data_IF_784952564035
#
_entry.id   IF_784952564035
#
_cell.length_a   1.000
_cell.length_b   1.000
_cell.length_c   1.000
_cell.angle_alpha   90.00
_cell.angle_beta   90.00
_cell.angle_gamma   90.00
#
_symmetry.space_group_name_H-M   'P 1'
#
loop_
_entity.id
_entity.type
_entity.pdbx_description
1 polymer ?
#
# COMPACT_ATOMS: atom_id res chain seq x y z
N UNK A 1 26.94 -60.50 -57.22
CA UNK A 1 27.94 -59.41 -57.92
C UNK A 1 27.52 -58.03 -58.28
N UNK A 2 27.95 -57.05 -57.36
CA UNK A 2 27.96 -55.49 -58.21
C UNK A 2 26.62 -55.15 -57.92
N UNK A 3 26.84 -54.00 -57.32
CA UNK A 3 26.82 -52.71 -57.23
C UNK A 3 26.37 -51.27 -58.15
N UNK A 4 24.91 -51.15 -57.68
CA UNK A 4 25.51 -49.60 -57.24
C UNK A 4 24.37 -48.53 -56.38
N UNK A 5 25.19 -47.91 -55.46
CA UNK A 5 24.61 -47.10 -54.88
C UNK A 5 24.22 -45.68 -55.60
N UNK A 6 22.98 -45.07 -55.04
CA UNK A 6 22.61 -43.72 -54.49
C UNK A 6 21.77 -43.17 -53.74
N UNK A 7 22.72 -42.62 -52.73
CA UNK A 7 22.01 -41.53 -51.83
C UNK A 7 21.23 -39.90 -52.49
N UNK A 8 20.29 -39.77 -51.24
CA UNK A 8 19.95 -38.61 -51.03
C UNK A 8 18.17 -38.58 -50.89
N UNK A 9 18.04 -37.68 -50.30
CA UNK A 9 17.92 -36.84 -48.96
C UNK A 9 16.51 -36.34 -48.82
N UNK A 10 16.36 -36.23 -46.99
CA UNK A 10 15.17 -35.45 -46.34
C UNK A 10 14.06 -35.16 -46.56
N UNK A 11 12.79 -35.40 -45.66
CA UNK A 11 12.38 -34.82 -44.70
C UNK A 11 10.97 -35.33 -44.32
N UNK A 12 11.01 -35.61 -43.23
CA UNK A 12 10.80 -34.63 -41.56
C UNK A 12 9.25 -34.34 -41.81
N UNK A 13 8.30 -34.57 -41.40
CA UNK A 13 6.83 -34.03 -40.90
C UNK A 13 6.92 -34.47 -39.63
N UNK A 14 6.96 -34.00 -38.64
CA UNK A 14 6.53 -34.37 -37.16
C UNK A 14 5.14 -34.67 -37.62
N UNK A 15 3.95 -35.13 -36.86
CA UNK A 15 2.76 -35.33 -35.95
C UNK A 15 2.71 -34.99 -34.42
N UNK A 16 2.50 -33.93 -34.21
CA UNK A 16 2.33 -33.26 -33.34
C UNK A 16 0.69 -32.95 -32.98
N UNK A 17 0.04 -33.79 -31.91
CA UNK A 17 -1.77 -33.48 -32.21
C UNK A 17 -1.78 -32.29 -30.85
N UNK A 18 -2.84 -31.66 -31.94
CA UNK A 18 -3.12 -30.44 -31.05
C UNK A 18 -4.02 -30.56 -29.51
N UNK A 19 -3.35 -30.53 -28.54
CA UNK A 19 -4.45 -29.98 -27.55
C UNK A 19 -5.37 -29.12 -27.71
N UNK A 20 -6.83 -28.83 -28.36
CA UNK A 20 -7.61 -28.01 -28.64
C UNK A 20 -8.05 -27.10 -27.19
N UNK A 21 -7.51 -26.18 -27.10
CA UNK A 21 -7.47 -25.59 -25.63
C UNK A 21 -9.49 -25.12 -26.23
N UNK A 22 -10.35 -25.37 -25.25
CA UNK A 22 -11.41 -25.22 -25.55
C UNK A 22 -11.49 -23.75 -24.43
N UNK A 23 -11.68 -22.62 -24.98
CA UNK A 23 -11.92 -21.33 -23.99
C UNK A 23 -13.58 -21.82 -23.67
N UNK A 24 -14.29 -21.51 -22.48
CA UNK A 24 -15.37 -21.49 -22.13
C UNK A 24 -16.35 -20.29 -22.70
N UNK A 25 -17.35 -20.85 -22.99
CA UNK A 25 -18.64 -19.48 -23.72
C UNK A 25 -17.91 -18.29 -22.52
N UNK A 26 -17.94 -17.22 -22.94
CA UNK A 26 -17.74 -16.06 -22.07
C UNK A 26 -19.29 -15.53 -21.86
N UNK A 27 -20.07 -15.49 -20.66
CA UNK A 27 -21.40 -15.40 -20.88
C UNK A 27 -21.46 -13.78 -20.99
N UNK A 28 -20.94 -13.10 -22.03
CA UNK A 28 -22.29 -12.19 -21.94
C UNK A 28 -22.77 -11.68 -22.13
N UNK A 29 -23.03 -11.31 -20.53
CA UNK A 29 -24.15 -10.43 -20.00
C UNK A 29 -23.77 -9.21 -19.58
N UNK A 30 -24.65 -8.25 -20.29
CA UNK A 30 -23.97 -6.73 -20.58
C UNK A 30 -25.67 -6.07 -19.54
N UNK A 31 -25.20 -5.40 -18.68
CA UNK A 31 -25.44 -4.80 -17.54
C UNK A 31 -25.94 -3.47 -17.83
N UNK A 32 -27.12 -2.62 -18.22
CA UNK A 32 -27.58 -1.52 -18.39
C UNK A 32 -27.13 -0.56 -17.42
N UNK A 33 -26.15 0.26 -17.67
CA UNK A 33 -25.45 1.32 -17.05
C UNK A 33 -25.55 3.03 -17.27
N UNK A 34 -25.90 3.57 -16.16
CA UNK A 34 -26.14 5.25 -16.27
C UNK A 34 -24.96 5.51 -15.35
N UNK A 35 -23.33 6.45 -16.10
CA UNK A 35 -22.53 7.23 -15.71
C UNK A 35 -23.33 8.27 -16.34
N UNK A 36 -22.27 9.86 -15.81
CA UNK A 36 -22.24 10.87 -15.91
C UNK A 36 -22.18 11.10 -17.82
N UNK A 37 -21.47 9.93 -18.31
CA UNK A 37 -21.47 10.06 -19.71
C UNK A 37 -22.67 9.12 -20.52
N UNK A 38 -23.77 9.34 -19.71
CA UNK A 38 -24.88 8.48 -20.28
C UNK A 38 -25.19 7.10 -20.06
N UNK A 39 -26.81 6.82 -20.16
CA UNK A 39 -26.74 5.45 -20.58
C UNK A 39 -25.83 4.65 -21.40
N UNK A 40 -25.19 3.65 -21.00
CA UNK A 40 -24.58 2.18 -22.06
C UNK A 40 -25.55 0.75 -21.22
N UNK A 41 -25.16 -0.18 -22.36
CA UNK A 41 -25.01 -1.46 -21.87
C UNK A 41 -23.78 -1.81 -21.55
N UNK A 42 -23.08 -2.30 -20.96
CA UNK A 42 -21.58 -2.30 -20.44
C UNK A 42 -21.25 -4.47 -19.83
N UNK A 43 -20.34 -5.01 -20.59
CA UNK A 43 -20.02 -6.20 -20.21
C UNK A 43 -20.19 -6.28 -18.62
N UNK A 44 -21.06 -7.44 -17.98
CA UNK A 44 -20.78 -7.27 -16.12
C UNK A 44 -19.39 -7.13 -15.11
N UNK A 45 -18.79 -7.40 -15.65
CA UNK A 45 -16.70 -7.34 -15.78
C UNK A 45 -16.46 -6.06 -16.51
N UNK A 46 -16.78 -5.11 -16.65
CA UNK A 46 -16.55 -3.38 -16.89
C UNK A 46 -16.70 -2.85 -15.61
N UNK A 47 -15.76 -2.45 -14.96
CA UNK A 47 -16.03 -1.33 -14.02
C UNK A 47 -16.22 -0.15 -14.46
N UNK A 48 -17.52 0.57 -13.89
CA UNK A 48 -17.61 1.49 -13.66
C UNK A 48 -16.33 2.95 -13.16
N UNK A 49 -15.70 2.13 -13.01
CA UNK A 49 -14.34 3.14 -12.40
C UNK A 49 -13.32 2.69 -13.25
N UNK A 50 -12.54 3.24 -13.74
CA UNK A 50 -11.63 2.97 -14.71
C UNK A 50 -10.39 4.15 -13.68
N UNK A 51 -10.04 3.36 -13.16
CA UNK A 51 -8.48 3.66 -12.44
C UNK A 51 -7.19 5.02 -13.76
N UNK A 52 -7.41 4.24 -14.61
CA UNK A 52 -6.66 5.11 -15.89
C UNK A 52 -7.39 5.43 -16.79
N UNK A 53 -8.73 6.23 -16.15
CA UNK A 53 -8.86 7.52 -17.35
C UNK A 53 -8.35 8.31 -16.59
N UNK A 54 -7.99 9.07 -17.40
CA UNK A 54 -7.63 10.32 -17.71
C UNK A 54 -8.23 11.46 -17.21
N UNK A 55 -7.78 11.81 -16.04
CA UNK A 55 -8.55 13.24 -15.72
C UNK A 55 -9.04 14.24 -16.73
N UNK A 56 -10.26 15.13 -16.74
CA UNK A 56 -10.59 15.73 -18.10
C UNK A 56 -9.55 16.93 -17.56
N UNK A 57 -9.22 17.50 -18.99
CA UNK A 57 -7.79 18.30 -19.09
C UNK A 57 -7.40 19.89 -18.43
N UNK A 58 -8.48 20.08 -18.29
CA UNK A 58 -9.09 21.29 -17.03
C UNK A 58 -8.72 20.92 -15.24
N UNK A 59 -8.43 19.53 -15.27
CA UNK A 59 -8.65 19.55 -13.85
C UNK A 59 -6.45 19.11 -13.61
N UNK A 60 -6.28 18.44 -14.52
CA UNK A 60 -4.91 18.55 -14.53
C UNK A 60 -4.01 19.63 -14.72
N UNK A 61 -4.80 20.66 -15.56
CA UNK A 61 -4.00 22.16 -15.15
C UNK A 61 -4.49 23.03 -14.02
N UNK A 62 -5.63 22.34 -13.31
CA UNK A 62 -5.75 23.00 -11.96
C UNK A 62 -4.69 22.32 -10.74
N UNK A 63 -4.70 21.08 -10.91
CA UNK A 63 -4.03 20.27 -10.10
C UNK A 63 -2.37 21.03 -10.18
N UNK A 64 -1.50 21.25 -11.30
CA UNK A 64 0.25 21.69 -11.53
C UNK A 64 -0.22 23.21 -10.93
N UNK A 65 -0.81 23.62 -11.21
CA UNK A 65 -1.20 24.97 -10.40
C UNK A 65 -0.98 25.02 -8.91
N UNK A 66 -2.11 24.39 -8.75
CA UNK A 66 -2.00 23.99 -7.03
C UNK A 66 -0.27 23.87 -6.80
N UNK A 67 0.17 22.77 -7.45
CA UNK A 67 1.18 22.48 -7.24
C UNK A 67 2.55 23.16 -7.26
N UNK A 68 2.52 24.17 -8.35
CA UNK A 68 3.72 24.96 -8.58
C UNK A 68 2.93 26.41 -7.00
N UNK A 69 1.81 26.57 -6.73
CA UNK A 69 1.42 27.36 -5.40
C UNK A 69 1.83 27.14 -4.00
N UNK A 70 2.12 25.57 -4.09
CA UNK A 70 2.30 24.69 -2.85
C UNK A 70 3.79 24.62 -2.91
N UNK A 71 4.66 24.73 -4.20
CA UNK A 71 5.92 24.81 -3.70
C UNK A 71 6.56 26.02 -3.16
N UNK A 72 5.99 27.22 -3.67
CA UNK A 72 6.33 28.21 -2.95
C UNK A 72 6.01 28.93 -1.51
N UNK A 73 4.66 28.74 -1.27
CA UNK A 73 4.46 28.59 -0.33
C UNK A 73 3.61 27.80 0.98
N UNK A 74 4.32 27.27 1.68
CA UNK A 74 4.00 26.28 3.33
C UNK A 74 2.84 26.00 3.80
N UNK A 75 1.89 27.31 3.85
CA UNK A 75 0.32 27.36 3.97
C UNK A 75 -0.37 26.46 2.93
N UNK A 76 0.23 27.23 1.31
CA UNK A 76 -0.32 26.22 0.37
C UNK A 76 -0.14 24.90 0.49
N UNK A 77 1.30 24.34 0.50
CA UNK A 77 1.41 22.87 0.43
C UNK A 77 0.43 22.31 1.63
N UNK A 78 0.37 22.86 2.92
CA UNK A 78 -0.27 21.62 4.05
C UNK A 78 -1.66 22.11 3.39
N UNK A 79 -2.52 23.14 2.68
CA UNK A 79 -3.96 22.90 1.95
C UNK A 79 -3.95 22.10 1.07
N UNK A 80 -3.02 22.10 -0.04
CA UNK A 80 -3.29 21.16 -0.78
C UNK A 80 -2.84 19.63 -0.39
N UNK A 81 -2.05 19.36 0.77
CA UNK A 81 -2.20 17.75 1.46
C UNK A 81 -3.76 17.85 1.80
N UNK A 82 -4.28 18.49 2.24
CA UNK A 82 -5.25 18.35 2.86
C UNK A 82 -6.77 17.92 1.53
N UNK A 83 -6.97 18.70 0.98
CA UNK A 83 -7.42 18.36 -0.84
C UNK A 83 -6.68 16.86 -1.06
N UNK A 84 -5.77 16.56 -0.85
CA UNK A 84 -5.16 14.92 -1.70
C UNK A 84 -5.58 14.16 -0.30
N UNK A 85 -5.43 14.44 0.85
CA UNK A 85 -6.34 13.90 2.04
C UNK A 85 -7.76 13.19 2.00
N UNK A 86 -8.84 14.59 1.78
CA UNK A 86 -9.89 14.95 1.50
C UNK A 86 -10.61 13.90 0.34
N UNK A 87 -10.12 14.14 -0.93
CA UNK A 87 -10.47 14.09 -2.38
C UNK A 87 -11.18 15.28 -2.76
N UNK A 88 -10.84 16.27 -2.49
CA UNK A 88 -11.77 17.49 -2.53
C UNK A 88 -11.42 18.30 -3.84
N UNK A 89 -11.67 17.91 -5.38
CA UNK A 89 -11.71 18.41 -6.57
C UNK A 89 -9.95 17.71 -7.09
N UNK A 90 -9.35 16.88 -6.47
CA UNK A 90 -8.34 15.95 -6.71
C UNK A 90 -8.73 14.52 -6.17
N UNK A 91 -8.37 13.95 -7.06
CA UNK A 91 -8.59 12.23 -6.61
C UNK A 91 -7.81 12.15 -5.25
N UNK A 92 -8.53 11.05 -4.78
CA UNK A 92 -7.52 11.08 -3.31
C UNK A 92 -6.76 10.31 -2.92
N UNK A 93 -5.73 10.87 -2.70
CA UNK A 93 -3.94 10.60 -2.54
C UNK A 93 -3.77 10.23 -1.21
N UNK A 94 -3.32 9.73 -0.53
CA UNK A 94 -3.00 9.95 0.99
C UNK A 94 -1.55 9.58 0.70
N UNK A 95 -0.71 8.85 0.15
CA UNK A 95 0.66 9.15 -0.08
C UNK A 95 0.92 10.62 -0.51
N UNK A 96 0.28 11.10 -1.35
CA UNK A 96 0.81 12.21 -1.69
C UNK A 96 0.78 13.53 -0.79
N UNK A 97 -0.50 13.30 0.05
CA UNK A 97 -1.25 13.79 1.17
C UNK A 97 -0.19 14.30 2.10
N UNK A 98 0.15 12.96 2.69
CA UNK A 98 1.73 13.07 3.77
C UNK A 98 2.80 13.75 2.99
N UNK A 99 3.28 13.70 1.92
CA UNK A 99 4.50 14.26 1.01
C UNK A 99 4.26 15.71 1.32
N UNK A 100 3.67 16.37 0.71
CA UNK A 100 3.05 17.78 0.84
C UNK A 100 2.55 17.88 1.88
N UNK A 101 2.29 17.59 3.14
CA UNK A 101 2.59 18.07 4.63
C UNK A 101 3.50 18.04 5.10
N UNK A 102 4.26 17.09 4.75
CA UNK A 102 5.76 16.88 5.30
C UNK A 102 6.20 17.94 4.57
N UNK A 103 6.85 18.28 3.78
CA UNK A 103 7.04 19.25 3.03
C UNK A 103 6.72 20.64 3.77
N UNK A 104 5.50 20.69 3.85
CA UNK A 104 4.92 22.20 4.40
C UNK A 104 5.11 22.44 6.19
N UNK A 105 5.87 21.02 6.73
CA UNK A 105 5.85 20.76 8.07
C UNK A 105 7.76 21.09 8.26
N UNK A 106 8.28 20.81 7.36
CA UNK A 106 9.79 21.05 7.16
C UNK A 106 9.95 22.36 7.19
N UNK A 107 9.35 23.20 5.73
CA UNK A 107 9.24 24.32 5.51
C UNK A 107 8.10 25.53 6.64
N UNK A 108 7.99 25.08 7.64
CA UNK A 108 8.32 25.71 9.21
C UNK A 108 6.41 25.99 9.64
N UNK A 109 5.55 25.65 8.32
CA UNK A 109 4.21 25.50 8.99
C UNK A 109 3.71 24.84 10.13
N UNK A 110 3.16 25.68 11.11
CA UNK A 110 3.16 25.13 11.74
C UNK A 110 1.75 24.07 12.48
N UNK A 111 0.65 24.61 11.58
CA UNK A 111 -0.12 23.39 11.35
C UNK A 111 -0.22 22.11 10.53
N UNK A 112 0.50 21.99 9.82
CA UNK A 112 1.57 21.10 8.59
C UNK A 112 1.99 19.96 10.42
N UNK A 113 3.08 20.77 10.76
CA UNK A 113 3.43 19.72 12.03
C UNK A 113 2.75 19.25 13.08
N UNK A 114 1.91 20.17 13.69
CA UNK A 114 0.48 19.62 14.73
C UNK A 114 -0.12 18.61 13.58
N UNK A 115 -0.80 18.34 12.28
CA UNK A 115 -1.09 17.84 11.50
C UNK A 115 -0.65 16.24 11.37
N UNK A 116 1.09 16.49 11.46
CA UNK A 116 1.83 15.63 10.72
C UNK A 116 1.53 14.45 12.19
N UNK A 117 1.62 15.29 13.45
CA UNK A 117 2.02 14.93 14.69
C UNK A 117 0.81 13.83 14.77
N UNK A 118 -0.24 14.12 14.88
CA UNK A 118 -1.28 13.86 14.94
C UNK A 118 -1.76 12.66 13.93
N UNK A 119 -1.24 12.55 12.77
CA UNK A 119 -1.29 11.52 12.06
C UNK A 119 -0.73 9.93 12.28
N UNK A 120 0.78 10.68 12.92
CA UNK A 120 1.90 9.24 13.14
C UNK A 120 1.42 8.70 14.93
N UNK A 121 0.33 9.70 15.48
CA UNK A 121 -0.29 9.32 16.76
C UNK A 121 -1.56 8.25 16.64
N UNK A 122 -1.88 8.89 16.02
CA UNK A 122 -3.34 7.55 15.42
C UNK A 122 -3.44 6.55 14.66
N UNK A 123 -1.92 6.48 13.45
CA UNK A 123 -2.01 6.23 12.63
C UNK A 123 -2.87 6.30 11.19
N UNK A 124 -2.56 5.85 9.96
CA UNK A 124 -3.48 6.39 8.97
C UNK A 124 -3.81 5.08 8.24
N UNK A 125 -4.25 4.20 7.90
CA UNK A 125 -4.44 3.07 7.13
C UNK A 125 -3.66 2.21 7.57
N UNK A 126 -2.97 2.02 6.16
CA UNK A 126 -1.88 1.27 6.32
C UNK A 126 -0.98 1.63 6.81
N UNK A 127 -0.65 2.97 7.09
CA UNK A 127 0.48 3.18 8.08
C UNK A 127 0.41 3.43 9.54
N UNK A 128 0.84 2.39 10.44
CA UNK A 128 0.71 2.39 11.96
C UNK A 128 1.06 3.61 12.16
N UNK A 129 0.72 3.62 14.18
CA UNK A 129 1.12 4.61 14.82
C UNK A 129 2.87 4.57 14.72
N UNK A 130 3.66 5.77 14.98
CA UNK A 130 5.04 6.18 14.97
C UNK A 130 4.72 7.43 16.29
N UNK A 131 4.37 6.64 17.57
CA UNK A 131 4.74 7.58 18.47
C UNK A 131 6.08 8.42 18.91
N UNK A 132 7.22 8.11 17.97
CA UNK A 132 8.18 8.47 17.92
C UNK A 132 8.73 9.76 17.14
N UNK A 133 8.07 9.74 15.72
CA UNK A 133 7.39 10.55 14.81
C UNK A 133 6.69 11.51 15.37
N UNK A 134 5.42 11.48 15.71
CA UNK A 134 4.30 11.81 16.55
C UNK A 134 5.18 13.06 17.59
N UNK A 135 5.87 12.58 18.71
CA UNK A 135 7.23 13.37 19.39
C UNK A 135 7.60 14.53 18.93
N UNK A 136 8.19 14.34 17.75
CA UNK A 136 9.68 14.80 17.19
C UNK A 136 8.71 16.03 16.51
N UNK A 137 7.33 15.99 15.85
CA UNK A 137 6.58 17.12 15.38
C UNK A 137 6.07 17.67 16.37
N UNK A 138 5.54 17.20 17.15
CA UNK A 138 4.33 17.76 18.19
C UNK A 138 5.62 18.47 19.35
N UNK A 139 6.61 18.35 19.45
CA UNK A 139 7.73 19.06 20.55
C UNK A 139 8.03 20.44 19.60
N UNK A 140 7.91 20.50 18.25
CA UNK A 140 8.23 21.41 17.89
C UNK A 140 6.86 22.37 17.91
N UNK A 141 5.54 22.20 17.52
CA UNK A 141 4.75 22.47 17.83
C UNK A 141 4.67 23.41 19.01
N UNK A 142 4.24 22.50 20.37
CA UNK A 142 4.35 22.77 21.36
C UNK A 142 5.89 23.67 21.95
N UNK A 143 6.48 23.97 21.73
CA UNK A 143 7.58 25.03 21.95
C UNK A 143 6.98 26.34 21.41
N UNK A 144 6.62 26.17 20.29
CA UNK A 144 5.63 27.68 20.00
C UNK A 144 4.55 28.00 21.18
N UNK A 145 4.11 27.35 21.80
CA UNK A 145 3.27 27.80 22.60
C UNK A 145 1.64 27.38 22.16
N UNK A 146 1.63 26.05 21.84
CA UNK A 146 0.48 25.70 21.16
C UNK A 146 0.09 24.89 22.13
N UNK A 147 -1.05 24.87 22.73
CA UNK A 147 -1.79 24.11 23.81
C UNK A 147 -1.85 22.66 23.51
N UNK A 148 -2.76 22.86 22.43
CA UNK A 148 -3.37 21.17 21.61
C UNK A 148 -2.15 20.20 21.46
N UNK A 149 -1.48 20.74 20.75
CA UNK A 149 0.14 20.41 20.40
C UNK A 149 0.52 19.73 21.72
N UNK A 150 0.47 20.37 23.01
CA UNK A 150 1.35 20.09 24.31
C UNK A 150 0.16 18.93 24.50
N UNK A 151 -0.82 18.75 24.68
CA UNK A 151 -1.81 17.70 24.93
C UNK A 151 -1.49 16.63 24.29
N UNK A 152 -1.53 16.71 22.62
CA UNK A 152 -0.82 15.70 22.06
C UNK A 152 0.76 15.46 22.09
N UNK A 153 1.35 16.03 22.57
CA UNK A 153 2.99 15.59 23.33
C UNK A 153 2.65 14.84 24.13
N UNK A 154 1.79 15.21 24.97
CA UNK A 154 2.29 14.19 26.25
C UNK A 154 1.43 12.69 26.03
N UNK A 155 0.49 12.42 25.28
CA UNK A 155 -0.07 11.49 24.96
C UNK A 155 1.12 10.63 23.88
N UNK A 156 1.52 11.00 23.03
CA UNK A 156 2.15 10.50 22.23
C UNK A 156 3.77 9.87 23.07
N UNK A 157 4.33 11.09 24.13
CA UNK A 157 5.17 10.27 24.95
C UNK A 157 4.74 8.95 25.76
N UNK A 158 3.47 9.11 26.08
CA UNK A 158 2.93 8.06 27.30
C UNK A 158 2.42 7.14 26.09
N UNK A 159 2.40 7.18 24.48
CA UNK A 159 2.25 6.14 23.42
C UNK A 159 3.78 5.21 23.65
N UNK A 160 4.76 6.17 23.17
CA UNK A 160 6.56 6.21 23.29
C UNK A 160 6.42 4.89 24.41
N UNK A 161 6.18 5.09 25.44
CA UNK A 161 6.65 4.40 26.91
C UNK A 161 6.04 3.41 26.66
N UNK A 162 4.70 3.13 26.48
CA UNK A 162 3.87 2.05 26.14
C UNK A 162 4.48 1.13 25.38
N UNK A 163 4.83 1.76 24.20
CA UNK A 163 5.33 0.63 23.33
C UNK A 163 6.97 -0.05 23.72
N UNK A 164 7.53 0.44 24.30
CA UNK A 164 8.96 0.74 24.34
C UNK A 164 8.67 -0.07 26.10
N UNK A 165 8.16 -0.39 26.66
CA UNK A 165 7.58 -1.14 28.06
C UNK A 165 7.29 -2.34 27.46
N UNK A 166 6.42 -2.84 26.24
CA UNK A 166 5.93 -3.82 25.45
C UNK A 166 6.51 -4.65 24.79
N UNK A 167 7.65 -3.81 23.84
CA UNK A 167 9.25 -4.29 23.63
C UNK A 167 10.01 -4.93 24.07
N UNK A 168 10.15 -3.95 25.25
CA UNK A 168 10.82 -4.84 27.01
C UNK A 168 10.43 -5.64 27.10
N UNK A 169 9.35 -6.62 26.91
CA UNK A 169 8.44 -7.45 28.00
C UNK A 169 8.86 -8.50 26.79
N UNK A 170 8.61 -7.79 25.73
CA UNK A 170 8.63 -9.32 24.70
C UNK A 170 10.07 -9.55 24.50
N UNK A 171 10.60 -8.67 24.14
CA UNK A 171 12.33 -9.11 24.24
C UNK A 171 13.00 -10.16 25.48
N UNK A 172 12.28 -9.65 26.28
CA UNK A 172 12.78 -10.43 27.62
C UNK A 172 12.21 -12.00 27.69
N UNK A 173 11.08 -12.01 27.78
CA UNK A 173 10.44 -13.22 27.68
C UNK A 173 10.59 -14.33 26.28
N UNK A 174 10.66 -13.41 25.04
CA UNK A 174 11.03 -14.12 24.10
C UNK A 174 11.81 -15.64 23.97
N UNK A 175 13.23 -15.77 24.67
CA UNK A 175 13.69 -16.57 25.27
C UNK A 175 13.18 -18.09 25.46
N UNK A 176 12.12 -17.39 26.82
CA UNK A 176 11.31 -18.36 27.49
C UNK A 176 10.23 -18.84 26.92
N UNK A 177 9.76 -18.34 26.01
CA UNK A 177 8.36 -18.85 25.29
C UNK A 177 8.83 -19.37 24.07
N UNK A 178 9.90 -19.08 23.44
CA UNK A 178 10.55 -19.81 22.53
C UNK A 178 10.98 -21.11 23.03
N UNK A 179 11.93 -21.33 23.89
CA UNK A 179 12.36 -22.51 24.80
C UNK A 179 11.02 -23.37 25.10
N UNK A 180 9.82 -22.84 25.72
CA UNK A 180 8.62 -23.62 26.44
C UNK A 180 8.41 -24.18 24.88
N UNK A 181 7.99 -23.40 23.58
CA UNK A 181 7.13 -23.90 22.87
C UNK A 181 8.01 -24.87 21.79
N UNK A 182 9.67 -25.13 21.90
CA UNK A 182 10.59 -25.96 21.22
C UNK A 182 10.43 -27.58 22.15
N UNK A 183 10.21 -26.82 23.56
CA UNK A 183 10.37 -28.35 24.28
C UNK A 183 8.44 -29.15 24.99
N UNK A 184 7.58 -28.23 24.50
CA UNK A 184 6.07 -28.39 24.51
C UNK A 184 5.68 -29.26 23.44
N UNK A 185 6.30 -28.19 22.13
CA UNK A 185 5.68 -28.88 21.07
C UNK A 185 6.75 -29.36 19.89
N UNK A 186 6.89 -30.39 20.80
CA UNK A 186 8.36 -31.58 19.85
C UNK A 186 7.97 -32.05 18.35
N UNK A 187 7.98 -31.03 17.17
CA UNK A 187 7.86 -31.67 16.53
C UNK A 187 9.62 -32.44 15.76
N UNK A 188 8.91 -33.94 15.43
CA UNK A 188 9.91 -34.74 14.91
C UNK A 188 9.30 -35.41 14.26
N UNK A 189 10.03 -34.99 13.24
CA UNK A 189 9.54 -35.35 11.57
C UNK A 189 10.71 -37.36 11.64
N UNK A 190 9.62 -38.19 11.65
CA UNK A 190 10.55 -39.61 11.48
C UNK A 190 10.09 -39.98 10.54
N UNK A 191 10.98 -40.47 9.97
CA UNK A 191 11.57 -41.55 8.11
C UNK A 191 10.87 -42.59 8.77
N UNK A 192 10.01 -43.03 8.11
CA UNK A 192 9.13 -44.42 8.26
C UNK A 192 8.43 -44.67 7.18
N UNK A 193 9.03 -46.10 6.40
CA UNK A 193 8.05 -46.28 5.17
C UNK A 193 8.01 -45.86 3.90
N UNK A 194 8.92 -44.86 3.56
CA UNK A 194 9.41 -44.51 2.36
C UNK A 194 8.81 -42.90 2.71
N UNK A 195 8.41 -42.51 3.65
CA UNK A 195 7.75 -40.82 3.81
C UNK A 195 7.93 -40.42 5.29
N UNK A 196 7.83 -39.24 5.49
CA UNK A 196 8.27 -38.53 6.26
C UNK A 196 6.53 -38.31 7.46
N UNK A 197 6.68 -38.46 8.40
CA UNK A 197 5.62 -38.20 9.59
C UNK A 197 5.90 -37.44 10.57
N UNK A 198 5.25 -36.30 10.32
CA UNK A 198 4.35 -35.32 12.03
C UNK A 198 3.72 -35.16 12.62
N UNK A 199 4.50 -36.15 13.78
CA UNK A 199 3.94 -36.15 15.14
C UNK A 199 3.80 -35.02 15.66
N UNK A 200 2.44 -34.55 16.72
CA UNK A 200 2.21 -33.68 17.47
C UNK A 200 2.55 -34.25 19.12
#
# INVERSE_FOLDING_TARGET
>A
MILKVKLIAATAVLCLSACSNQSKPVDNATVHICDENGCADRPKNSASYDPNSALPPQDEAKITALEQLAANDPRAAYDLALRYFRGDGIRQNTYKSITWMRDAAERGDLNAQKALGRLYLTGLGELGADPGEAEKWLSITASRGDKEANTLLKEAIAARQSEQADYQWRRRWQPIFYNYWYSTCSYYWRWGSGRWYLYY
#
